data_IF_020047618151
#
_entry.id   IF_020047618151
#
_cell.length_a   1.000
_cell.length_b   1.000
_cell.length_c   1.000
_cell.angle_alpha   90.00
_cell.angle_beta   90.00
_cell.angle_gamma   90.00
#
_symmetry.space_group_name_H-M   'P 1'
#
loop_
_entity.id
_entity.type
_entity.pdbx_description
1 polymer ?
#
# COMPACT_ATOMS: atom_id res chain seq x y z
N UNK A 1 -27.54 38.03 35.90
CA UNK A 1 -27.09 36.08 36.12
C UNK A 1 -27.05 35.82 34.44
N UNK A 2 -25.53 35.95 34.31
CA UNK A 2 -24.59 34.80 34.01
C UNK A 2 -25.26 33.66 32.77
N UNK A 3 -24.66 33.27 32.18
CA UNK A 3 -23.90 33.10 31.47
C UNK A 3 -23.36 33.39 29.67
N UNK A 4 -22.77 33.99 29.28
CA UNK A 4 -21.90 33.88 28.13
C UNK A 4 -22.00 32.63 27.30
N UNK A 5 -22.31 32.51 25.99
CA UNK A 5 -22.28 30.99 25.83
C UNK A 5 -20.23 31.20 24.98
N UNK A 6 -19.06 31.01 25.60
CA UNK A 6 -18.01 30.83 25.04
C UNK A 6 -18.23 29.79 23.90
N UNK A 7 -18.38 29.77 22.62
CA UNK A 7 -17.30 29.55 21.66
C UNK A 7 -15.98 29.15 22.05
N UNK A 8 -15.76 27.55 22.63
CA UNK A 8 -14.48 27.16 22.27
C UNK A 8 -13.93 26.90 20.86
N UNK A 9 -13.09 27.35 20.75
CA UNK A 9 -12.33 27.24 19.43
C UNK A 9 -11.20 25.97 19.62
N UNK A 10 -11.98 24.62 19.53
CA UNK A 10 -11.47 23.34 19.46
C UNK A 10 -11.17 23.29 17.99
N UNK A 11 -10.03 23.57 17.99
CA UNK A 11 -8.59 23.15 17.05
C UNK A 11 -8.96 22.10 16.73
N UNK A 12 -9.68 21.18 15.77
CA UNK A 12 -9.60 20.19 15.18
C UNK A 12 -8.29 19.86 14.34
N UNK A 13 -7.19 18.80 15.40
CA UNK A 13 -6.05 18.62 14.69
C UNK A 13 -6.74 17.78 13.63
N UNK A 14 -6.68 18.23 12.33
CA UNK A 14 -6.08 17.41 11.29
C UNK A 14 -5.33 16.90 10.53
N UNK A 15 -5.62 15.40 11.23
CA UNK A 15 -4.38 14.64 10.98
C UNK A 15 -3.75 14.63 9.47
N UNK A 16 -3.00 15.20 9.44
CA UNK A 16 -2.38 15.35 7.42
C UNK A 16 -2.06 14.15 7.09
N UNK A 17 -2.53 14.19 5.81
CA UNK A 17 -3.09 12.83 4.79
C UNK A 17 -1.19 12.84 4.73
N UNK A 18 -0.40 12.34 5.15
CA UNK A 18 1.39 11.82 4.73
C UNK A 18 1.15 10.42 3.94
N UNK A 19 1.34 11.25 2.20
CA UNK A 19 1.29 10.44 0.84
C UNK A 19 2.44 10.12 1.19
N UNK A 20 2.53 8.77 1.90
CA UNK A 20 3.87 8.03 2.42
C UNK A 20 4.45 8.10 0.30
N UNK A 21 5.92 8.19 0.51
CA UNK A 21 6.63 8.40 -0.51
C UNK A 21 6.75 6.69 -1.41
N UNK A 22 6.73 6.36 -2.70
CA UNK A 22 6.04 5.17 -3.09
C UNK A 22 7.23 4.50 -3.36
N UNK A 23 7.58 3.87 -2.17
CA UNK A 23 9.23 2.91 -2.05
C UNK A 23 9.32 2.10 -3.05
N UNK A 24 8.96 2.01 -4.20
CA UNK A 24 9.21 0.15 -5.29
C UNK A 24 10.50 0.02 -4.82
N UNK A 25 10.46 -1.43 -4.67
CA UNK A 25 11.69 -2.37 -4.57
C UNK A 25 12.33 -2.25 -5.73
N UNK A 26 13.57 -1.62 -6.23
CA UNK A 26 13.91 -1.60 -7.69
C UNK A 26 14.98 -2.76 -7.29
N UNK A 27 14.70 -3.72 -8.77
CA UNK A 27 14.86 -4.53 -8.73
C UNK A 27 16.04 -4.53 -9.42
N UNK A 28 16.93 -5.02 -9.39
CA UNK A 28 17.97 -4.99 -10.12
C UNK A 28 18.29 -6.04 -11.77
N UNK A 29 19.25 -5.76 -12.73
CA UNK A 29 18.73 -6.43 -14.03
C UNK A 29 19.57 -7.77 -14.10
N UNK A 30 20.04 -8.09 -13.01
CA UNK A 30 20.94 -9.46 -12.58
C UNK A 30 20.36 -10.12 -11.71
N UNK A 31 19.05 -9.66 -10.57
CA UNK A 31 18.68 -9.88 -9.49
C UNK A 31 17.60 -11.62 -9.96
N UNK A 32 17.47 -12.55 -9.05
CA UNK A 32 16.28 -13.21 -9.63
C UNK A 32 14.54 -12.65 -9.71
N UNK A 33 13.99 -12.91 -10.66
CA UNK A 33 12.93 -12.34 -11.48
C UNK A 33 11.46 -12.47 -9.79
N UNK A 34 11.36 -11.93 -9.84
CA UNK A 34 9.69 -11.78 -8.37
C UNK A 34 9.09 -12.58 -8.34
N UNK A 35 8.78 -12.87 -10.08
CA UNK A 35 7.67 -13.95 -10.05
C UNK A 35 7.53 -15.37 -9.91
N UNK A 36 8.97 -15.75 -9.49
CA UNK A 36 9.34 -17.04 -8.70
C UNK A 36 9.76 -17.72 -10.09
N UNK A 37 9.66 -17.34 -11.16
CA UNK A 37 10.25 -17.88 -12.11
C UNK A 37 11.80 -18.76 -12.29
N UNK A 38 12.69 -18.55 -11.68
CA UNK A 38 14.12 -18.83 -11.24
C UNK A 38 15.21 -18.00 -12.19
N UNK A 39 14.63 -17.44 -13.37
CA UNK A 39 15.36 -16.94 -14.06
C UNK A 39 16.12 -15.42 -13.82
N UNK A 40 16.94 -14.69 -14.57
CA UNK A 40 17.48 -13.24 -14.12
C UNK A 40 16.53 -12.31 -14.42
N UNK A 41 16.03 -10.96 -13.77
CA UNK A 41 14.91 -10.18 -14.32
C UNK A 41 15.04 -9.65 -15.19
N UNK A 42 16.35 -9.67 -16.21
CA UNK A 42 16.26 -9.38 -17.48
C UNK A 42 16.17 -10.13 -18.97
N UNK A 43 15.82 -11.62 -17.92
CA UNK A 43 15.47 -12.30 -18.86
C UNK A 43 13.97 -13.04 -18.59
N UNK A 44 13.63 -12.14 -17.88
CA UNK A 44 11.87 -12.55 -17.45
C UNK A 44 11.04 -11.28 -18.00
N UNK A 45 11.27 -10.34 -16.88
CA UNK A 45 9.86 -9.31 -16.60
C UNK A 45 10.67 -7.66 -16.87
N UNK A 46 12.17 -7.85 -16.92
CA UNK A 46 12.66 -6.49 -17.47
C UNK A 46 12.45 -5.90 -18.39
N UNK A 47 11.39 -6.46 -19.54
CA UNK A 47 10.93 -5.20 -20.53
C UNK A 47 10.01 -4.61 -19.82
N UNK A 48 8.79 -4.91 -18.91
CA UNK A 48 7.90 -4.57 -18.37
C UNK A 48 8.10 -3.66 -17.44
N UNK A 49 9.66 -3.39 -16.71
CA UNK A 49 10.11 -2.93 -15.83
C UNK A 49 8.98 -2.56 -14.31
N UNK A 50 9.01 -1.30 -14.33
CA UNK A 50 8.58 -0.49 -12.94
C UNK A 50 6.94 -1.07 -12.96
N UNK A 51 6.36 -1.39 -14.27
CA UNK A 51 4.71 -1.17 -14.73
C UNK A 51 4.94 -3.08 -13.80
N UNK A 52 5.37 -3.82 -14.33
CA UNK A 52 5.55 -5.53 -13.53
C UNK A 52 5.87 -5.19 -11.53
N UNK A 53 6.52 -4.61 -11.54
CA UNK A 53 7.01 -4.55 -10.26
C UNK A 53 6.21 -3.77 -9.20
N UNK A 54 4.84 -2.83 -9.54
CA UNK A 54 3.95 -2.41 -9.20
C UNK A 54 2.72 -3.20 -9.03
N UNK A 55 2.62 -4.16 -10.25
CA UNK A 55 1.20 -4.86 -10.43
C UNK A 55 1.57 -6.27 -9.39
N UNK A 56 2.71 -6.58 -9.07
CA UNK A 56 3.20 -8.03 -8.29
C UNK A 56 3.35 -7.28 -6.79
N UNK A 57 3.79 -6.08 -6.48
CA UNK A 57 3.51 -5.79 -5.31
C UNK A 57 1.73 -5.54 -5.07
N UNK A 58 0.71 -5.59 -5.80
CA UNK A 58 -0.23 -5.24 -5.45
C UNK A 58 -0.92 -6.61 -5.31
N UNK A 59 -0.47 -7.55 -5.85
CA UNK A 59 -0.46 -8.99 -5.68
C UNK A 59 -0.41 -9.60 -4.33
N UNK A 60 0.89 -8.98 -3.90
CA UNK A 60 1.56 -9.50 -2.74
C UNK A 60 0.72 -8.93 -1.47
N UNK A 61 0.42 -7.87 -1.65
CA UNK A 61 -0.58 -6.93 -0.62
C UNK A 61 -1.66 -7.56 -0.68
N UNK A 62 -2.44 -7.96 -1.65
CA UNK A 62 -3.75 -8.81 -1.54
C UNK A 62 -3.62 -10.11 -1.10
N UNK A 63 -2.66 -10.90 -1.48
CA UNK A 63 -2.62 -12.74 -0.58
C UNK A 63 -2.16 -11.97 0.84
N UNK A 64 -1.53 -10.97 1.21
CA UNK A 64 -1.30 -10.86 2.92
C UNK A 64 -2.39 -10.45 3.27
N UNK A 65 -3.23 -9.75 2.77
CA UNK A 65 -4.48 -9.35 3.34
C UNK A 65 -5.40 -10.64 3.53
N UNK A 66 -5.77 -11.28 2.15
CA UNK A 66 -6.01 -12.68 2.13
C UNK A 66 -5.35 -13.18 3.55
N UNK A 67 -3.88 -13.69 4.13
CA UNK A 67 -3.69 -14.72 4.19
C UNK A 67 -3.59 -13.82 5.88
N UNK A 68 -4.31 -12.64 6.33
CA UNK A 68 -4.11 -11.99 7.50
C UNK A 68 -5.85 -12.07 8.04
N UNK A 69 -6.38 -13.04 7.46
CA UNK A 69 -7.71 -13.16 7.42
C UNK A 69 -8.41 -12.05 7.25
N UNK A 70 -8.58 -10.87 6.05
CA UNK A 70 -9.42 -9.88 5.76
C UNK A 70 -10.29 -10.76 4.71
N UNK A 71 -11.34 -10.87 5.18
CA UNK A 71 -12.39 -11.30 4.12
C UNK A 71 -12.97 -10.30 3.03
N UNK A 72 -12.92 -10.47 2.18
CA UNK A 72 -13.53 -9.49 0.95
C UNK A 72 -15.12 -8.88 1.56
N UNK A 73 -15.63 -10.14 2.95
CA UNK A 73 -17.20 -10.35 3.45
C UNK A 73 -17.47 -9.29 4.38
N UNK A 74 -16.18 -8.88 5.10
CA UNK A 74 -15.96 -8.47 6.38
C UNK A 74 -16.61 -6.94 6.78
N UNK A 75 -17.28 -6.38 5.50
CA UNK A 75 -17.49 -5.45 5.65
C UNK A 75 -19.25 -4.85 6.21
N UNK A 76 -20.16 -5.86 5.86
CA UNK A 76 -21.75 -6.56 6.64
C UNK A 76 -21.65 -6.89 8.27
N UNK A 77 -20.65 -7.23 8.75
CA UNK A 77 -20.66 -7.99 10.22
C UNK A 77 -20.01 -7.22 11.24
N UNK A 78 -19.33 -6.13 10.97
CA UNK A 78 -19.32 -4.90 11.96
C UNK A 78 -20.39 -3.81 11.85
#
# INVERSE_FOLDING_TARGET
MKRGRRLSNAIATRKSVVTAPRSFSKVQRNEPCPCGSGRKYKDCHFAEGEVFLRKLERQRFKEQQKANGTPWYVRWLT
#
